data_IF_441381790687
#
_entry.id   IF_441381790687
#
_cell.length_a   1.000
_cell.length_b   1.000
_cell.length_c   1.000
_cell.angle_alpha   90.00
_cell.angle_beta   90.00
_cell.angle_gamma   90.00
#
_symmetry.space_group_name_H-M   'P 1'
#
loop_
_entity.id
_entity.type
_entity.pdbx_description
1 polymer ?
#
# COMPACT_ATOMS: atom_id res chain seq x y z
N UNK A 1 -20.01 12.35 25.74
CA UNK A 1 -20.95 11.46 24.89
C UNK A 1 -19.91 11.48 23.46
N UNK A 2 -19.71 10.78 22.94
CA UNK A 2 -18.95 11.22 21.32
C UNK A 2 -19.68 10.90 20.33
N UNK A 3 -20.02 11.80 19.69
CA UNK A 3 -20.52 12.42 18.33
C UNK A 3 -20.49 10.98 17.38
N UNK A 4 -21.81 10.20 16.60
CA UNK A 4 -21.51 9.43 15.67
C UNK A 4 -20.81 9.74 14.81
N UNK A 5 -20.23 8.66 14.53
CA UNK A 5 -19.26 9.00 13.36
C UNK A 5 -20.19 8.82 12.24
N UNK A 6 -19.84 10.15 11.49
CA UNK A 6 -20.32 10.46 9.81
C UNK A 6 -19.59 9.36 9.30
N UNK A 7 -20.01 8.21 8.97
CA UNK A 7 -19.88 6.88 8.42
C UNK A 7 -18.41 7.46 6.95
N UNK A 8 -18.05 6.41 6.83
CA UNK A 8 -17.22 6.57 5.72
C UNK A 8 -18.16 7.07 4.23
N UNK A 9 -17.52 7.97 3.40
CA UNK A 9 -17.80 8.92 2.51
C UNK A 9 -16.76 9.00 1.48
N UNK A 10 -17.31 8.37 0.15
CA UNK A 10 -16.09 8.29 -1.17
C UNK A 10 -16.13 9.61 -1.16
N UNK A 11 -16.94 10.50 -1.38
CA UNK A 11 -17.13 11.91 -1.83
C UNK A 11 -16.28 12.71 -1.11
N UNK A 12 -15.68 12.39 0.47
CA UNK A 12 -14.76 13.18 1.45
C UNK A 12 -13.45 12.71 1.01
N UNK A 13 -13.28 11.74 0.35
CA UNK A 13 -12.30 10.89 0.06
C UNK A 13 -11.14 11.71 -1.13
N UNK A 14 -10.08 12.39 -1.24
CA UNK A 14 -9.59 12.89 -2.36
C UNK A 14 -8.10 12.25 -2.18
N UNK A 15 -7.35 10.90 -1.98
CA UNK A 15 -6.30 10.79 -1.47
C UNK A 15 -6.33 9.47 -1.24
N UNK A 16 -5.90 8.65 -1.98
CA UNK A 16 -5.59 6.63 -1.84
C UNK A 16 -3.94 6.91 -1.81
N UNK A 17 -3.41 5.96 -0.75
CA UNK A 17 -2.53 5.45 -0.15
C UNK A 17 -2.39 3.77 0.05
N UNK A 18 -1.64 3.73 -1.14
CA UNK A 18 -1.49 1.93 -1.26
C UNK A 18 -0.35 1.17 -0.97
N UNK A 19 -0.39 0.42 -0.09
CA UNK A 19 0.82 -0.41 0.59
C UNK A 19 0.36 -2.13 -0.21
N UNK A 20 0.99 -2.73 -0.48
CA UNK A 20 0.81 -4.08 -1.13
C UNK A 20 2.64 -4.91 -1.68
N UNK A 21 1.37 -5.86 -2.97
CA UNK A 21 2.42 -6.94 -3.54
C UNK A 21 2.28 -6.01 -5.49
N UNK A 22 2.17 -7.38 -6.32
CA UNK A 22 1.76 -7.18 -7.48
C UNK A 22 1.28 -6.55 -8.13
N UNK A 23 0.36 -7.20 -6.59
CA UNK A 23 -1.20 -6.96 -7.60
C UNK A 23 -1.83 -5.30 -7.26
N UNK A 24 -0.85 -4.50 -7.09
CA UNK A 24 -1.17 -3.05 -6.18
C UNK A 24 -0.43 -2.58 -6.86
N UNK A 25 0.78 -2.63 -7.64
CA UNK A 25 2.15 -2.01 -7.79
C UNK A 25 1.79 -1.60 -9.02
N UNK A 26 2.34 -0.25 -8.83
CA UNK A 26 2.54 0.65 -10.53
C UNK A 26 4.11 1.37 -10.58
N UNK A 27 4.68 0.49 -10.13
CA UNK A 27 6.47 0.87 -9.80
C UNK A 27 6.60 2.53 -9.59
N UNK A 28 6.26 2.94 -8.50
CA UNK A 28 6.83 4.41 -8.31
C UNK A 28 8.39 4.66 -7.92
N UNK A 29 8.66 5.89 -9.13
CA UNK A 29 10.27 5.76 -8.53
C UNK A 29 10.32 6.73 -6.84
N UNK A 30 10.30 6.56 -5.85
CA UNK A 30 10.70 7.33 -4.72
C UNK A 30 11.61 8.67 -4.38
N UNK A 31 12.76 8.70 -5.98
CA UNK A 31 13.37 9.87 -5.54
C UNK A 31 12.24 11.31 -6.81
N UNK A 32 11.87 11.00 -7.37
CA UNK A 32 10.63 12.19 -8.12
C UNK A 32 8.97 11.28 -7.94
N UNK A 33 9.47 10.58 -7.19
CA UNK A 33 7.64 10.06 -7.24
C UNK A 33 6.51 10.06 -8.31
N UNK A 34 7.09 9.77 -9.49
CA UNK A 34 6.52 9.56 -10.79
C UNK A 34 6.41 8.01 -11.06
N UNK A 35 5.32 7.48 -12.07
CA UNK A 35 5.49 6.04 -12.16
C UNK A 35 5.90 6.14 -13.75
N UNK A 36 6.64 4.52 -13.74
CA UNK A 36 7.00 4.37 -14.94
C UNK A 36 6.25 4.03 -16.57
N UNK A 37 4.92 3.65 -16.26
CA UNK A 37 4.12 4.06 -16.84
C UNK A 37 2.36 3.46 -16.36
N UNK A 38 1.46 3.64 -17.13
CA UNK A 38 -0.05 3.23 -16.90
C UNK A 38 -0.19 2.16 -16.91
N UNK A 39 0.45 0.98 -17.35
CA UNK A 39 0.15 -0.40 -18.25
C UNK A 39 1.58 -0.81 -17.47
N UNK A 40 2.26 -0.49 -16.76
CA UNK A 40 3.81 -1.06 -16.45
C UNK A 40 3.39 -1.50 -14.61
N UNK A 41 1.99 -2.36 -14.85
CA UNK A 41 2.06 -3.37 -13.76
C UNK A 41 1.87 -4.54 -13.95
N UNK A 42 2.09 -5.68 -13.03
CA UNK A 42 2.12 -6.89 -13.37
C UNK A 42 1.44 -7.45 -14.41
N UNK A 43 0.09 -7.28 -14.57
CA UNK A 43 -0.86 -7.63 -15.44
C UNK A 43 -0.58 -6.97 -17.47
N UNK A 44 0.06 -6.37 -17.08
CA UNK A 44 0.31 -5.56 -18.23
C UNK A 44 -0.91 -4.97 -18.97
N UNK A 45 -1.42 -4.17 -17.72
CA UNK A 45 -2.76 -3.52 -18.03
C UNK A 45 -3.07 -2.11 -16.65
N UNK A 46 -4.10 -1.56 -16.76
CA UNK A 46 -4.23 -0.74 -15.41
C UNK A 46 -4.36 -1.87 -14.36
N UNK A 47 -4.01 -1.66 -13.12
CA UNK A 47 -4.57 -2.56 -11.95
C UNK A 47 -5.55 -1.83 -11.10
N UNK A 48 -6.27 -1.98 -9.88
CA UNK A 48 -7.89 -1.75 -9.60
C UNK A 48 -7.28 -0.52 -8.97
N UNK A 49 -5.98 0.06 -8.29
CA UNK A 49 -5.54 1.12 -8.03
C UNK A 49 -6.04 2.56 -9.02
N UNK A 50 -5.09 2.09 -10.09
CA UNK A 50 -5.02 3.03 -11.27
C UNK A 50 -6.97 2.99 -11.31
N UNK A 51 -7.32 2.12 -11.65
CA UNK A 51 -9.01 2.20 -12.00
C UNK A 51 -9.73 3.29 -11.48
N UNK A 52 -9.73 2.82 -9.88
CA UNK A 52 -10.39 3.36 -9.04
C UNK A 52 -9.91 4.81 -8.53
N UNK A 53 -8.87 5.02 -8.58
CA UNK A 53 -8.26 6.86 -8.80
C UNK A 53 -8.56 7.56 -9.98
N UNK A 54 -8.68 7.19 -11.16
CA UNK A 54 -8.65 7.37 -12.42
C UNK A 54 -10.89 7.89 -12.38
N UNK A 55 -10.87 7.01 -11.65
CA UNK A 55 -12.77 6.96 -12.00
C UNK A 55 -13.24 8.02 -10.79
N UNK A 56 -12.41 7.66 -9.67
CA UNK A 56 -12.90 9.08 -8.51
C UNK A 56 -12.03 10.40 -8.64
N UNK A 57 -11.05 10.65 -9.88
CA UNK A 57 -9.77 12.09 -9.53
C UNK A 57 -9.08 11.41 -8.68
N UNK A 58 -8.75 10.54 -7.96
CA UNK A 58 -8.50 10.80 -6.51
C UNK A 58 -6.52 10.73 -6.64
N UNK A 59 -5.93 11.40 -5.86
CA UNK A 59 -4.67 11.33 -5.97
C UNK A 59 -3.87 10.31 -5.13
N UNK A 60 -2.99 9.22 -6.39
CA UNK A 60 -2.56 8.30 -5.84
C UNK A 60 -1.24 8.18 -5.22
N UNK A 61 -0.89 7.28 -4.23
CA UNK A 61 0.53 7.38 -3.80
C UNK A 61 0.40 5.83 -3.33
N UNK A 62 1.34 5.23 -4.76
CA UNK A 62 1.21 3.60 -4.54
C UNK A 62 3.18 3.13 -4.19
N UNK A 63 2.53 2.81 -2.63
CA UNK A 63 4.13 2.35 -2.66
C UNK A 63 4.40 0.49 -2.52
N UNK A 64 3.35 0.09 -3.20
CA UNK A 64 3.32 -1.36 -3.34
C UNK A 64 4.21 -1.59 -3.66
N UNK A 65 5.15 -3.14 -3.62
CA UNK A 65 6.26 -3.54 -4.03
C UNK A 65 6.26 -5.02 -4.76
N UNK A 66 6.40 -5.25 -5.92
CA UNK A 66 6.19 -6.26 -6.38
C UNK A 66 6.98 -7.52 -5.68
N UNK A 67 6.07 -8.64 -5.82
CA UNK A 67 6.56 -9.71 -4.54
C UNK A 67 6.66 -9.55 -3.25
N UNK A 68 6.19 -8.32 -2.46
CA UNK A 68 6.26 -8.24 -1.11
C UNK A 68 5.62 -9.19 -0.19
N UNK A 69 5.88 -9.96 0.81
CA UNK A 69 5.31 -10.95 2.03
C UNK A 69 4.86 -9.94 2.63
N UNK A 70 4.01 -9.89 3.63
CA UNK A 70 3.89 -9.22 4.69
C UNK A 70 5.07 -8.83 6.08
N UNK A 71 5.96 -9.96 5.84
CA UNK A 71 7.04 -9.48 6.72
C UNK A 71 8.13 -10.61 6.27
N UNK A 72 9.15 -10.19 5.53
CA UNK A 72 10.02 -11.03 5.19
C UNK A 72 10.91 -12.10 6.17
N UNK A 73 11.13 -11.84 7.11
CA UNK A 73 11.62 -12.62 7.93
C UNK A 73 10.71 -13.54 8.76
N UNK A 74 9.26 -13.99 8.20
CA UNK A 74 8.38 -14.93 8.33
C UNK A 74 8.49 -15.80 7.84
N UNK A 75 8.98 -15.28 6.30
CA UNK A 75 9.00 -16.55 5.24
C UNK A 75 10.41 -16.73 4.38
N UNK A 76 11.37 -15.99 4.79
CA UNK A 76 13.16 -16.68 4.65
C UNK A 76 13.19 -15.97 3.26
N UNK A 77 12.46 -14.73 3.13
CA UNK A 77 12.74 -13.65 2.07
C UNK A 77 13.67 -12.49 2.45
N UNK A 78 14.37 -12.69 1.67
CA UNK A 78 15.81 -11.78 1.25
C UNK A 78 15.60 -10.83 0.29
N UNK A 79 16.01 -9.47 0.41
CA UNK A 79 15.85 -8.50 -0.77
C UNK A 79 14.37 -8.05 -1.53
N UNK A 80 13.38 -8.13 -0.65
CA UNK A 80 12.20 -7.33 -1.22
C UNK A 80 11.74 -6.79 -0.12
N UNK A 81 10.96 -5.06 -0.28
CA UNK A 81 10.63 -4.41 0.40
C UNK A 81 9.34 -4.99 1.19
N UNK A 82 9.44 -5.26 2.31
CA UNK A 82 8.17 -6.02 2.79
C UNK A 82 7.00 -4.86 3.05
N UNK A 83 5.73 -5.09 3.06
CA UNK A 83 4.54 -4.51 4.03
C UNK A 83 5.09 -3.22 5.32
N UNK A 84 5.96 -3.86 5.62
CA UNK A 84 6.45 -3.20 7.12
C UNK A 84 7.04 -2.48 6.95
N UNK A 85 8.29 -2.59 5.92
CA UNK A 85 9.16 -1.75 5.41
C UNK A 85 8.08 -0.42 4.79
N UNK A 86 7.50 -1.12 3.88
CA UNK A 86 6.46 -0.02 3.17
C UNK A 86 5.55 1.29 4.29
N UNK A 87 5.29 0.77 4.83
CA UNK A 87 4.94 1.55 6.23
C UNK A 87 5.60 2.40 7.03
N UNK A 88 6.77 1.89 7.44
CA UNK A 88 7.84 2.05 8.46
C UNK A 88 8.78 3.09 7.78
N UNK A 89 9.07 2.69 6.68
CA UNK A 89 10.19 3.12 5.91
C UNK A 89 10.05 4.42 5.25
N UNK A 90 9.23 4.11 4.01
CA UNK A 90 8.91 4.54 2.72
C UNK A 90 8.03 5.61 3.09
N UNK A 91 6.40 5.31 3.50
CA UNK A 91 5.84 6.23 3.64
C UNK A 91 6.34 7.41 4.75
N UNK A 92 7.22 7.12 5.78
CA UNK A 92 7.68 8.67 6.47
C UNK A 92 8.47 9.53 5.59
N UNK A 93 9.17 8.79 5.20
CA UNK A 93 10.13 9.32 4.18
C UNK A 93 9.90 10.47 2.95
N UNK A 94 8.22 9.86 2.51
CA UNK A 94 7.34 10.62 1.54
C UNK A 94 6.57 11.97 2.72
N UNK A 95 6.54 11.40 3.82
CA UNK A 95 5.28 12.45 3.94
C UNK A 95 5.43 13.20 5.79
N UNK A 96 6.65 12.29 6.16
CA UNK A 96 6.89 13.65 7.37
C UNK A 96 7.63 14.12 7.53
N UNK A 97 8.47 14.42 6.09
CA UNK A 97 9.07 15.57 5.47
C UNK A 97 8.93 16.27 4.37
N UNK A 98 7.55 16.73 3.80
CA UNK A 98 6.70 16.25 2.38
C UNK A 98 7.19 17.18 1.69
N UNK A 99 7.58 16.25 0.74
CA UNK A 99 8.68 17.28 -0.42
C UNK A 99 7.70 18.23 -1.10
N UNK A 100 8.18 19.24 -2.06
CA UNK A 100 7.54 20.30 -2.79
C UNK A 100 6.82 19.36 -3.73
N UNK A 101 6.61 18.43 -4.03
CA UNK A 101 6.26 17.18 -5.15
C UNK A 101 5.26 16.87 -4.33
N UNK A 102 4.96 15.96 -3.12
CA UNK A 102 3.87 15.84 -2.35
C UNK A 102 2.81 17.34 -1.86
N UNK A 103 3.22 18.25 -1.79
CA UNK A 103 2.44 19.57 -1.78
C UNK A 103 1.90 20.31 -2.91
N UNK A 104 2.51 19.78 -4.35
CA UNK A 104 2.53 20.29 -5.51
C UNK A 104 0.85 19.33 -6.27
N UNK A 105 0.95 18.42 -5.33
CA UNK A 105 -0.29 17.50 -6.06
C UNK A 105 -1.34 17.84 -4.98
N UNK A 106 -2.08 18.97 -4.20
CA UNK A 106 -3.20 19.02 -3.14
C UNK A 106 -3.61 20.59 -3.62
N UNK A 107 -3.42 20.94 -5.11
CA UNK A 107 -3.96 22.76 -5.53
C UNK A 107 -5.29 22.59 -5.33
N UNK A 108 -6.07 21.86 -5.48
CA UNK A 108 -7.76 21.77 -5.72
C UNK A 108 -8.96 21.57 -4.02
N UNK A 109 -7.97 20.34 -3.36
CA UNK A 109 -8.37 20.33 -1.76
C UNK A 109 -7.22 20.04 -0.68
N UNK A 110 -6.75 20.14 0.55
CA UNK A 110 -5.31 19.68 1.08
C UNK A 110 -5.83 18.04 1.60
N UNK A 111 -5.03 17.71 1.45
CA UNK A 111 -4.69 15.96 2.30
C UNK A 111 -5.04 16.11 3.67
N UNK A 112 -6.40 15.34 4.27
CA UNK A 112 -5.91 15.28 5.60
C UNK A 112 -5.97 13.67 6.27
N UNK A 113 -6.21 13.61 7.35
CA UNK A 113 -6.86 12.29 7.47
C UNK A 113 -7.71 11.72 7.80
N UNK A 114 -9.05 12.67 7.35
CA UNK A 114 -10.41 12.24 7.18
C UNK A 114 -10.89 11.60 5.25
N UNK A 115 -9.58 12.60 4.91
CA UNK A 115 -9.76 13.02 3.18
C UNK A 115 -8.50 11.11 2.54
N UNK A 116 -7.63 11.16 3.38
CA UNK A 116 -6.95 9.85 2.89
C UNK A 116 -7.99 8.37 3.39
N UNK A 117 -7.79 7.62 2.31
CA UNK A 117 -8.04 6.47 2.28
C UNK A 117 -6.71 5.33 2.38
N UNK A 118 -6.08 4.68 3.66
CA UNK A 118 -4.95 4.27 3.02
C UNK A 118 -5.52 2.58 3.02
N UNK A 119 -4.76 1.61 2.11
CA UNK A 119 -4.94 0.51 1.58
C UNK A 119 -3.96 -0.46 1.88
N UNK A 120 -3.93 -1.81 2.35
CA UNK A 120 -3.01 -2.85 2.30
C UNK A 120 -3.56 -4.24 1.31
N UNK A 121 -2.97 -4.53 0.56
CA UNK A 121 -3.32 -5.55 -0.16
C UNK A 121 -1.78 -6.67 -0.27
N UNK A 122 -2.29 -7.50 0.48
CA UNK A 122 -0.95 -8.35 0.59
C UNK A 122 -1.33 -10.20 0.67
N UNK A 123 -0.65 -11.01 0.42
CA UNK A 123 -1.05 -12.20 1.21
C UNK A 123 -0.41 -13.33 0.39
N UNK A 124 -0.16 -13.40 -0.96
CA UNK A 124 -0.37 -14.28 -1.88
C UNK A 124 0.90 -14.71 -1.66
N UNK A 125 2.24 -13.79 -1.72
CA UNK A 125 3.42 -14.00 -1.73
C UNK A 125 3.87 -14.97 -0.81
N UNK A 126 3.43 -14.39 0.92
CA UNK A 126 3.34 -15.30 1.69
C UNK A 126 2.97 -16.70 1.76
N UNK A 127 1.67 -17.07 1.05
CA UNK A 127 1.14 -18.88 0.19
C UNK A 127 2.63 -19.29 -0.49
N UNK A 128 2.80 -18.42 -0.88
CA UNK A 128 3.70 -18.63 -2.53
C UNK A 128 4.98 -18.87 -2.04
N UNK A 129 5.24 -18.48 -0.79
CA UNK A 129 7.01 -18.50 -0.45
C UNK A 129 6.91 -19.50 0.46
N UNK A 130 6.01 -19.92 1.30
CA UNK A 130 5.76 -21.29 1.93
C UNK A 130 5.26 -22.48 1.13
N UNK A 131 4.72 -21.94 0.45
CA UNK A 131 4.47 -23.33 -0.66
C UNK A 131 5.16 -24.82 -0.31
N UNK A 132 4.90 -25.73 -0.12
CA UNK A 132 5.52 -26.48 0.16
C UNK A 132 6.50 -27.17 1.21
N UNK A 133 6.84 -26.01 2.41
CA UNK A 133 7.11 -26.09 3.48
C UNK A 133 6.41 -27.30 4.31
N UNK A 134 7.28 -27.62 5.27
CA UNK A 134 6.71 -28.56 6.18
C UNK A 134 6.22 -28.21 7.96
N UNK A 135 5.33 -28.65 7.92
CA UNK A 135 4.66 -27.95 9.60
C UNK A 135 4.41 -26.50 9.88
N UNK A 136 3.71 -26.01 9.10
CA UNK A 136 3.81 -24.59 9.10
C UNK A 136 2.82 -23.58 10.10
N UNK A 137 1.83 -24.62 10.54
CA UNK A 137 0.98 -24.24 11.70
C UNK A 137 1.56 -22.98 12.51
N UNK A 138 2.79 -23.22 12.80
CA UNK A 138 3.76 -21.63 13.80
C UNK A 138 3.88 -20.96 12.82
N UNK A 139 4.11 -20.98 11.58
CA UNK A 139 4.47 -19.89 10.28
C UNK A 139 2.96 -19.43 10.38
N UNK A 140 2.01 -20.21 9.96
CA UNK A 140 0.97 -19.56 9.31
C UNK A 140 0.67 -18.88 10.32
N UNK A 141 0.09 -18.96 11.78
CA UNK A 141 -0.15 -18.69 12.96
C UNK A 141 0.57 -17.00 12.72
N UNK A 142 1.73 -17.08 12.77
CA UNK A 142 2.54 -15.86 13.16
C UNK A 142 2.06 -14.78 11.83
N UNK A 143 1.63 -15.56 10.55
CA UNK A 143 1.51 -14.34 9.57
C UNK A 143 0.04 -13.52 10.14
N UNK A 144 -0.86 -14.81 10.28
CA UNK A 144 -2.11 -14.23 10.67
C UNK A 144 -2.52 -13.11 12.10
N UNK A 145 -1.46 -13.67 12.99
CA UNK A 145 -0.84 -12.37 13.93
C UNK A 145 -0.86 -10.99 13.07
N UNK A 146 0.73 -11.21 12.27
CA UNK A 146 0.79 -10.00 11.42
C UNK A 146 -0.13 -9.49 10.47
N UNK A 147 -1.27 -10.41 10.22
CA UNK A 147 -2.39 -9.57 9.80
C UNK A 147 -3.00 -8.82 10.62
N UNK A 148 -3.38 -9.30 11.73
CA UNK A 148 -3.91 -8.36 12.75
C UNK A 148 -3.65 -7.25 13.04
N UNK A 149 -2.12 -6.92 13.38
CA UNK A 149 -2.02 -6.42 13.62
C UNK A 149 -1.56 -4.96 12.71
N UNK A 150 -1.72 -5.02 11.94
CA UNK A 150 -1.92 -3.89 10.43
C UNK A 150 -3.59 -3.05 10.67
N UNK A 151 -4.39 -3.87 11.16
CA UNK A 151 -5.65 -3.46 11.26
C UNK A 151 -6.34 -3.12 12.52
N UNK A 152 -5.20 -2.55 13.49
CA UNK A 152 -5.80 -2.42 15.00
C UNK A 152 -4.92 -1.19 15.11
#
# INVERSE_FOLDING_TARGET
>A
LAAPSDGFKSSDINTLISFGDSYTTRSINLSNLTYQCRDCTSAGSPNWVTCLTEAEEWISWDFAMGGAPLNDMLVHKVEIIDIAGQIQDIYPSVFVSPTKIVQSAYTKSPRTSRSTLNNIWVGINNIGLTYGWRNTDQVDAAIMQQYKSLIV
#
